data_IF_639687769838
#
_entry.id   IF_639687769838
#
_cell.length_a   1.000
_cell.length_b   1.000
_cell.length_c   1.000
_cell.angle_alpha   90.00
_cell.angle_beta   90.00
_cell.angle_gamma   90.00
#
_symmetry.space_group_name_H-M   'P 1'
#
loop_
_entity.id
_entity.type
_entity.pdbx_description
1 polymer ?
#
# COMPACT_ATOMS: atom_id res chain seq x y z
N UNK A 1 -4.77 103.16 7.13
CA UNK A 1 -3.36 102.88 7.86
C UNK A 1 -3.70 101.18 8.72
N UNK A 2 -2.59 100.90 9.34
CA UNK A 2 -1.84 99.38 9.30
C UNK A 2 -2.77 98.61 10.91
N UNK A 3 -3.24 97.60 10.45
CA UNK A 3 -2.06 96.37 10.16
C UNK A 3 -2.95 95.37 10.48
N UNK A 4 -2.08 93.97 9.92
CA UNK A 4 -2.58 92.57 9.35
C UNK A 4 -1.92 92.00 11.00
N UNK A 5 -2.73 91.44 11.23
CA UNK A 5 -2.78 90.71 12.04
C UNK A 5 -2.61 88.66 11.42
N UNK A 6 -1.10 88.08 11.28
CA UNK A 6 -0.75 86.70 10.76
C UNK A 6 -1.50 85.65 11.50
N UNK A 7 -2.31 85.47 11.11
CA UNK A 7 -2.76 83.84 11.95
C UNK A 7 -1.64 82.97 11.61
N UNK A 8 -1.26 82.73 13.14
CA UNK A 8 0.02 81.35 13.06
C UNK A 8 -0.53 80.01 13.19
N UNK A 9 -0.99 79.32 11.90
CA UNK A 9 -1.18 78.26 11.75
C UNK A 9 -0.09 77.04 11.90
N UNK A 10 -0.38 76.40 13.46
CA UNK A 10 0.18 75.48 13.92
C UNK A 10 -0.13 74.08 13.10
N UNK A 11 0.70 74.01 12.22
CA UNK A 11 0.84 72.57 11.23
C UNK A 11 1.66 71.77 12.45
N UNK A 12 0.55 70.65 12.77
CA UNK A 12 0.80 69.10 13.52
C UNK A 12 1.86 68.58 12.86
N UNK A 13 2.79 68.57 12.79
CA UNK A 13 3.75 67.39 12.35
C UNK A 13 3.11 66.11 13.07
N UNK A 14 2.90 65.01 12.53
CA UNK A 14 2.51 63.96 12.50
C UNK A 14 3.82 62.98 12.56
N UNK A 15 4.37 62.74 13.37
CA UNK A 15 5.50 62.47 13.68
C UNK A 15 5.13 60.81 13.41
N UNK A 16 6.25 60.63 12.28
CA UNK A 16 5.97 59.31 11.90
C UNK A 16 6.70 58.41 12.99
N UNK A 17 6.53 57.63 14.00
CA UNK A 17 6.73 56.35 14.90
C UNK A 17 6.20 55.31 14.35
N UNK A 18 6.98 54.51 13.39
CA UNK A 18 6.50 53.41 13.15
C UNK A 18 5.40 52.39 13.51
N UNK A 19 5.00 51.53 12.09
CA UNK A 19 3.49 50.78 12.20
C UNK A 19 4.28 49.67 12.95
N UNK A 20 3.75 48.82 14.01
CA UNK A 20 3.97 47.93 14.68
C UNK A 20 4.22 46.72 13.64
N UNK A 21 5.83 46.60 14.03
CA UNK A 21 5.93 45.13 13.27
C UNK A 21 5.13 44.08 13.54
N UNK A 22 4.17 43.95 12.43
CA UNK A 22 3.37 42.20 12.47
C UNK A 22 4.10 41.06 13.23
N UNK A 23 3.79 41.39 14.39
CA UNK A 23 4.39 40.19 14.97
C UNK A 23 4.12 38.66 14.43
N UNK A 24 4.90 37.65 14.14
CA UNK A 24 4.29 36.64 13.30
C UNK A 24 3.55 36.13 14.57
N UNK A 25 1.96 35.76 14.36
CA UNK A 25 1.84 35.58 15.77
C UNK A 25 1.96 34.08 15.57
N UNK A 26 2.26 33.16 16.59
CA UNK A 26 2.54 32.09 16.62
C UNK A 26 1.20 31.21 16.30
N UNK A 27 -0.07 32.11 16.78
CA UNK A 27 -0.71 31.15 16.10
C UNK A 27 -1.31 31.08 14.84
N UNK A 28 -0.92 32.23 13.54
CA UNK A 28 -0.78 32.14 12.48
C UNK A 28 -0.16 31.15 12.11
N UNK A 29 1.20 30.50 12.55
CA UNK A 29 2.18 29.61 12.49
C UNK A 29 1.52 28.14 12.40
N UNK A 30 0.69 28.41 13.93
CA UNK A 30 0.41 26.87 14.00
C UNK A 30 -0.99 26.36 12.91
N UNK A 31 -1.63 27.43 12.20
CA UNK A 31 -2.76 27.45 11.68
C UNK A 31 -2.07 26.80 10.20
N UNK A 32 -0.82 27.84 9.79
CA UNK A 32 -0.39 27.22 8.72
C UNK A 32 0.40 25.64 8.79
N UNK A 33 1.04 25.58 9.66
CA UNK A 33 1.17 24.08 10.13
C UNK A 33 0.37 22.97 10.10
N UNK A 34 -0.70 23.38 10.41
CA UNK A 34 -2.06 22.31 10.60
C UNK A 34 -2.68 22.64 9.04
N UNK A 35 -2.49 23.42 8.25
CA UNK A 35 -2.97 23.29 6.82
C UNK A 35 -1.97 22.57 6.19
N UNK A 36 -0.91 22.39 6.18
CA UNK A 36 0.09 21.86 5.73
C UNK A 36 0.20 20.03 5.93
N UNK A 37 -0.46 19.90 7.41
CA UNK A 37 -0.67 18.57 7.15
C UNK A 37 -1.60 18.00 6.91
N UNK A 38 -2.64 18.56 6.97
CA UNK A 38 -4.17 18.70 6.52
C UNK A 38 -4.14 18.36 4.86
N UNK A 39 -2.97 19.61 4.25
CA UNK A 39 -2.94 19.20 2.85
C UNK A 39 -2.19 17.97 1.90
N UNK A 40 -0.84 17.46 3.31
CA UNK A 40 -0.27 16.39 3.19
C UNK A 40 -1.10 15.24 3.23
N UNK A 41 -2.33 14.94 4.13
CA UNK A 41 -3.31 14.04 4.52
C UNK A 41 -4.23 14.08 4.02
N UNK A 42 -4.61 15.20 2.69
CA UNK A 42 -5.45 15.31 1.57
C UNK A 42 -4.51 14.63 0.83
N UNK A 43 -3.54 15.06 0.29
CA UNK A 43 -2.66 14.32 -1.14
C UNK A 43 -2.08 13.29 -0.56
N UNK A 44 -2.06 12.40 0.66
CA UNK A 44 -1.88 11.32 1.30
C UNK A 44 -3.00 10.37 0.43
N UNK A 45 -4.21 10.68 0.93
CA UNK A 45 -5.76 10.24 0.60
C UNK A 45 -5.70 10.79 -0.64
N UNK A 46 -5.53 11.65 -1.49
CA UNK A 46 -5.51 11.69 -2.35
C UNK A 46 -4.55 11.05 -3.54
N UNK A 47 -3.52 10.37 -2.45
CA UNK A 47 -2.34 9.42 -3.52
C UNK A 47 -3.07 8.01 -3.32
N UNK A 48 -3.46 7.16 -2.30
CA UNK A 48 -4.86 6.37 -2.36
C UNK A 48 -5.44 6.59 -3.51
N UNK A 49 -5.02 7.05 -4.44
CA UNK A 49 -6.45 6.99 -5.60
C UNK A 49 -5.83 5.09 -6.04
N UNK A 50 -6.90 4.40 -6.07
CA UNK A 50 -8.38 4.75 -6.07
C UNK A 50 -9.28 4.54 -4.64
N UNK A 51 -10.11 4.96 -4.16
CA UNK A 51 -10.89 4.45 -3.48
C UNK A 51 -12.03 4.54 -4.48
N UNK A 52 -12.06 3.82 -5.52
CA UNK A 52 -13.11 2.77 -6.00
C UNK A 52 -12.86 1.31 -5.54
N UNK A 53 -13.59 0.72 -4.71
CA UNK A 53 -15.12 0.92 -4.01
C UNK A 53 -16.07 -0.49 -4.43
N UNK A 54 -14.94 -1.09 -4.35
CA UNK A 54 -15.57 -2.76 -3.83
C UNK A 54 -14.54 -3.83 -4.65
N UNK A 55 -14.34 -4.54 -3.48
CA UNK A 55 -13.43 -6.28 -3.47
C UNK A 55 -13.83 -6.71 -4.59
N UNK A 56 -13.11 -6.90 -5.71
CA UNK A 56 -13.76 -7.87 -6.99
C UNK A 56 -14.17 -8.96 -6.21
N UNK A 57 -15.89 -9.37 -7.03
CA UNK A 57 -16.47 -10.41 -6.94
C UNK A 57 -15.60 -12.08 -6.89
N UNK A 58 -15.89 -12.53 -5.88
CA UNK A 58 -15.86 -13.98 -6.47
C UNK A 58 -16.08 -14.45 -6.99
N UNK A 59 -15.42 -15.17 -7.68
CA UNK A 59 -15.66 -16.17 -9.26
C UNK A 59 -16.74 -17.09 -9.09
N UNK A 60 -16.69 -17.42 -7.30
CA UNK A 60 -18.03 -18.44 -6.70
C UNK A 60 -19.58 -17.47 -6.42
N UNK A 61 -19.53 -16.70 -6.60
CA UNK A 61 -21.19 -16.04 -6.68
C UNK A 61 -21.01 -15.74 -5.37
N UNK A 62 -20.22 -15.24 -4.51
CA UNK A 62 -20.39 -14.95 -3.14
C UNK A 62 -20.09 -15.63 -1.97
N UNK A 63 -19.66 -17.14 -2.91
CA UNK A 63 -19.19 -18.65 -1.62
C UNK A 63 -18.01 -17.91 -1.24
N UNK A 64 -18.04 -18.36 0.44
CA UNK A 64 -16.65 -17.90 0.68
C UNK A 64 -15.86 -19.47 0.60
N UNK A 65 -15.46 -20.28 -0.41
CA UNK A 65 -14.69 -20.79 -0.59
C UNK A 65 -12.74 -20.86 -0.44
N UNK A 66 -12.38 -19.44 -0.36
CA UNK A 66 -11.31 -19.40 0.03
C UNK A 66 -11.16 -19.51 1.59
N UNK A 67 -11.91 -18.95 2.18
CA UNK A 67 -12.38 -18.84 3.84
C UNK A 67 -12.28 -20.09 4.49
N UNK A 68 -13.24 -20.93 3.52
CA UNK A 68 -13.49 -22.88 3.74
C UNK A 68 -11.94 -23.39 3.90
N UNK A 69 -11.09 -23.33 2.90
CA UNK A 69 -10.12 -23.84 2.55
C UNK A 69 -9.19 -23.77 3.31
N UNK A 70 -8.93 -21.97 3.53
CA UNK A 70 -7.88 -21.73 4.66
C UNK A 70 -8.28 -22.50 5.97
N UNK A 71 -9.77 -22.45 6.78
CA UNK A 71 -10.06 -22.98 8.13
C UNK A 71 -9.99 -24.59 7.82
N UNK A 72 -10.51 -25.46 6.68
CA UNK A 72 -10.54 -26.71 6.41
C UNK A 72 -8.57 -27.19 6.42
N UNK A 73 -8.28 -26.34 5.81
CA UNK A 73 -6.39 -26.47 6.02
C UNK A 73 -5.72 -26.30 6.88
N UNK A 74 -6.01 -25.29 8.13
CA UNK A 74 -5.52 -24.76 9.60
C UNK A 74 -6.27 -25.60 10.14
N UNK A 75 -7.15 -26.54 10.28
CA UNK A 75 -7.96 -27.38 11.26
C UNK A 75 -6.76 -28.85 10.65
N UNK A 76 -6.62 -29.24 9.25
CA UNK A 76 -5.77 -30.51 9.30
C UNK A 76 -4.36 -30.22 9.27
N UNK A 77 -3.76 -29.07 9.35
CA UNK A 77 -2.23 -28.54 9.54
C UNK A 77 -2.48 -28.71 11.05
N UNK A 78 -2.95 -28.13 12.20
CA UNK A 78 -3.03 -28.21 14.06
C UNK A 78 -3.20 -30.31 13.57
N UNK A 79 -4.08 -30.79 13.19
CA UNK A 79 -4.09 -32.32 13.94
C UNK A 79 -2.73 -32.80 13.32
N UNK A 80 -2.33 -32.70 11.66
CA UNK A 80 -1.29 -33.14 11.58
C UNK A 80 -0.19 -32.45 12.54
N UNK A 81 0.22 -31.69 13.20
CA UNK A 81 0.82 -30.83 13.69
C UNK A 81 0.99 -31.78 15.00
N UNK A 82 -0.50 -32.41 15.48
CA UNK A 82 -0.47 -32.68 16.65
C UNK A 82 -0.45 -34.75 16.52
N UNK A 83 -0.90 -34.87 15.67
CA UNK A 83 -0.69 -36.87 15.38
C UNK A 83 0.65 -36.95 14.78
N UNK A 84 1.32 -36.11 13.80
CA UNK A 84 1.64 -36.23 13.27
C UNK A 84 1.52 -37.23 11.15
N UNK A 85 2.15 -37.14 10.48
CA UNK A 85 1.93 -37.69 9.27
C UNK A 85 1.29 -36.81 8.11
N UNK A 86 0.57 -37.41 6.63
CA UNK A 86 0.52 -36.87 5.81
C UNK A 86 -0.53 -35.33 6.12
N UNK A 87 -1.13 -35.30 7.16
CA UNK A 87 -2.68 -34.48 7.27
C UNK A 87 -1.19 -33.01 7.60
N UNK A 88 -0.09 -32.93 7.97
CA UNK A 88 0.90 -31.22 8.28
C UNK A 88 0.30 -30.82 6.60
N UNK A 89 1.08 -31.76 5.88
CA UNK A 89 1.34 -31.61 3.98
C UNK A 89 -0.12 -30.84 3.81
N UNK A 90 -1.00 -31.88 3.44
CA UNK A 90 -2.56 -31.60 3.25
C UNK A 90 -2.74 -30.41 3.82
N UNK A 91 -2.93 -29.97 4.88
CA UNK A 91 -3.34 -28.47 5.44
C UNK A 91 -2.38 -27.71 4.95
N UNK A 92 -1.16 -27.81 4.78
CA UNK A 92 -0.12 -26.52 4.32
C UNK A 92 -0.97 -26.22 3.10
N UNK A 93 -1.00 -27.16 1.96
CA UNK A 93 -1.27 -27.05 0.46
C UNK A 93 -2.64 -26.57 0.40
N UNK A 94 -3.58 -27.06 0.76
CA UNK A 94 -5.24 -26.68 1.40
C UNK A 94 -4.96 -25.00 1.54
N UNK A 95 -4.23 -24.49 2.56
CA UNK A 95 -4.90 -23.22 3.30
C UNK A 95 -3.10 -22.20 1.94
N UNK A 96 -2.65 -22.66 1.48
CA UNK A 96 -1.61 -22.29 0.76
C UNK A 96 -2.54 -21.73 -0.15
N UNK A 97 -3.44 -23.16 -1.36
CA UNK A 97 -4.33 -22.73 -2.18
C UNK A 97 -5.90 -21.43 -1.74
N UNK A 98 -6.12 -21.83 -0.42
CA UNK A 98 -7.26 -20.73 -0.38
C UNK A 98 -6.16 -19.35 -0.21
N UNK A 99 -5.30 -18.88 0.61
CA UNK A 99 -4.57 -17.85 0.58
C UNK A 99 -3.84 -17.22 -0.97
N UNK A 100 -3.77 -18.07 -2.00
CA UNK A 100 -3.33 -18.09 -3.29
C UNK A 100 -4.84 -17.26 -3.87
N UNK A 101 -5.74 -18.13 -4.16
CA UNK A 101 -6.61 -17.63 -4.79
C UNK A 101 -7.27 -16.08 -4.20
N UNK A 102 -7.55 -15.49 -3.23
CA UNK A 102 -7.95 -14.58 -2.26
C UNK A 102 -6.58 -13.12 -3.12
N UNK A 103 -5.29 -13.88 -2.77
CA UNK A 103 -4.46 -12.80 -3.19
C UNK A 103 -4.55 -12.70 -4.71
N UNK A 104 -4.37 -13.50 -5.09
CA UNK A 104 -4.33 -13.34 -6.93
C UNK A 104 -5.34 -12.55 -7.37
N UNK A 105 -6.62 -12.88 -6.57
CA UNK A 105 -7.92 -11.80 -7.00
C UNK A 105 -7.65 -10.38 -7.01
N UNK A 106 -7.00 -10.32 -5.57
CA UNK A 106 -6.73 -8.83 -5.56
C UNK A 106 -5.47 -8.32 -5.87
N UNK A 107 -4.72 -9.17 -6.56
CA UNK A 107 -3.56 -8.49 -7.16
C UNK A 107 -3.97 -8.44 -8.80
N UNK A 108 -4.50 -9.25 -9.60
CA UNK A 108 -4.97 -9.18 -11.03
C UNK A 108 -5.78 -8.37 -11.07
N UNK A 109 -6.69 -7.69 -10.00
CA UNK A 109 -8.23 -6.39 -9.78
C UNK A 109 -7.08 -5.66 -9.62
N UNK A 110 -5.81 -5.40 -9.40
CA UNK A 110 -5.15 -4.10 -9.22
C UNK A 110 -5.21 -3.40 -8.30
N UNK A 111 -6.29 -4.22 -7.11
CA UNK A 111 -6.62 -3.72 -5.77
C UNK A 111 -5.55 -3.77 -4.55
N UNK A 112 -4.93 -4.60 -4.59
CA UNK A 112 -3.84 -4.57 -3.44
C UNK A 112 -2.05 -5.36 -4.05
N UNK A 113 -0.87 -5.18 -4.08
CA UNK A 113 -0.03 -5.60 -4.59
C UNK A 113 0.54 -6.50 -3.60
N UNK A 114 0.25 -8.06 -3.76
CA UNK A 114 0.80 -9.04 -3.40
C UNK A 114 2.20 -9.92 -4.27
N UNK A 115 2.68 -9.19 -4.88
CA UNK A 115 3.69 -9.51 -6.04
C UNK A 115 4.78 -10.51 -5.48
N UNK A 116 4.99 -10.03 -4.00
CA UNK A 116 6.42 -10.91 -3.07
C UNK A 116 5.69 -12.23 -2.50
N UNK A 117 4.44 -12.34 -2.53
CA UNK A 117 3.73 -13.66 -2.04
C UNK A 117 3.38 -14.29 -2.85
N UNK A 118 2.72 -13.65 -4.25
CA UNK A 118 2.27 -14.79 -5.30
C UNK A 118 3.90 -15.13 -5.88
N UNK A 119 5.09 -14.45 -5.73
CA UNK A 119 6.16 -15.36 -6.47
C UNK A 119 6.71 -16.05 -5.86
N UNK A 120 6.78 -15.93 -4.30
CA UNK A 120 7.87 -17.04 -3.18
C UNK A 120 7.08 -18.20 -3.02
N UNK A 121 5.62 -18.63 -3.55
CA UNK A 121 4.71 -19.71 -3.81
C UNK A 121 5.51 -20.95 -4.50
N UNK A 122 5.67 -20.08 -5.56
CA UNK A 122 6.11 -20.96 -6.96
C UNK A 122 7.42 -21.16 -6.91
N UNK A 123 8.25 -20.24 -6.28
CA UNK A 123 9.97 -20.40 -6.27
C UNK A 123 9.90 -21.41 -4.93
N UNK A 124 9.48 -21.37 -3.86
CA UNK A 124 9.58 -22.31 -2.80
C UNK A 124 8.80 -23.87 -3.50
N UNK A 125 7.95 -23.77 -4.01
CA UNK A 125 7.65 -24.98 -4.73
C UNK A 125 8.59 -25.61 -5.82
N UNK A 126 9.19 -24.58 -6.58
CA UNK A 126 10.83 -25.12 -7.19
C UNK A 126 12.10 -25.24 -6.61
N UNK A 127 12.00 -24.95 -5.25
CA UNK A 127 13.12 -25.27 -4.24
C UNK A 127 12.85 -26.96 -3.83
N UNK A 128 11.67 -26.95 -3.05
CA UNK A 128 11.10 -28.29 -2.88
C UNK A 128 11.39 -29.25 -3.89
N UNK A 129 10.74 -29.19 -5.38
CA UNK A 129 10.70 -29.70 -6.41
C UNK A 129 12.37 -30.11 -6.75
N UNK A 130 13.44 -29.25 -6.73
CA UNK A 130 14.76 -29.80 -7.24
C UNK A 130 15.44 -29.70 -5.67
N UNK A 131 14.75 -29.94 -4.75
CA UNK A 131 15.38 -30.87 -3.54
C UNK A 131 15.24 -32.16 -3.28
N UNK A 132 13.54 -32.71 -4.00
CA UNK A 132 13.14 -33.63 -4.27
C UNK A 132 13.93 -34.57 -5.49
N UNK A 133 14.12 -33.75 -6.28
CA UNK A 133 14.91 -34.67 -7.82
C UNK A 133 15.99 -34.47 -7.61
N UNK A 134 16.70 -34.07 -7.10
CA UNK A 134 18.39 -33.84 -7.21
C UNK A 134 18.95 -34.54 -5.89
N UNK A 135 18.26 -34.70 -4.77
CA UNK A 135 19.00 -34.76 -3.54
C UNK A 135 19.24 -32.85 -2.66
N UNK A 136 19.36 -33.25 -1.30
CA UNK A 136 20.26 -32.29 -0.27
C UNK A 136 21.20 -31.70 -1.25
N UNK A 137 21.45 -30.62 -1.72
CA UNK A 137 22.90 -30.28 -2.17
C UNK A 137 23.71 -30.20 -0.90
N UNK A 138 24.90 -30.75 -1.01
CA UNK A 138 26.03 -30.29 -0.17
C UNK A 138 26.15 -28.39 0.18
N UNK A 139 26.01 -27.71 -0.85
CA UNK A 139 26.11 -26.38 -0.83
C UNK A 139 24.84 -25.73 -1.01
N UNK A 140 23.59 -25.45 0.48
CA UNK A 140 22.84 -24.99 -0.28
C UNK A 140 22.63 -23.32 -0.97
N UNK A 141 23.78 -22.70 -1.00
CA UNK A 141 24.06 -21.59 -1.65
C UNK A 141 23.93 -22.23 -3.50
N UNK A 142 23.79 -23.59 -4.16
CA UNK A 142 23.68 -23.32 -5.27
C UNK A 142 21.94 -23.29 -5.00
N UNK A 143 21.14 -23.85 -4.70
CA UNK A 143 19.99 -23.66 -4.55
C UNK A 143 19.13 -22.37 -4.73
N UNK A 144 20.33 -21.27 -4.35
CA UNK A 144 19.53 -19.97 -4.19
C UNK A 144 20.44 -19.54 -5.58
N UNK A 145 21.16 -20.03 -6.29
CA UNK A 145 21.20 -19.41 -7.99
C UNK A 145 20.40 -19.74 -8.87
N UNK A 146 19.33 -20.66 -8.43
CA UNK A 146 18.17 -21.08 -9.37
C UNK A 146 16.48 -20.39 -8.51
N UNK A 147 16.95 -20.55 -7.23
CA UNK A 147 15.57 -19.84 -6.38
C UNK A 147 15.25 -18.41 -6.27
N UNK A 148 16.80 -17.53 -6.66
CA UNK A 148 16.77 -16.57 -6.46
C UNK A 148 15.85 -15.68 -7.62
N UNK A 149 16.64 -16.17 -8.90
CA UNK A 149 16.18 -15.37 -10.14
C UNK A 149 14.39 -15.90 -10.63
N UNK A 150 14.19 -17.22 -10.11
CA UNK A 150 13.00 -17.56 -10.49
C UNK A 150 12.10 -16.66 -9.98
N UNK A 151 12.16 -16.68 -8.51
CA UNK A 151 11.78 -15.32 -7.30
C UNK A 151 11.68 -14.20 -8.51
N UNK A 152 12.85 -13.58 -8.67
CA UNK A 152 13.00 -12.23 -8.92
C UNK A 152 11.93 -12.22 -10.54
N UNK A 153 12.37 -12.73 -10.98
CA UNK A 153 11.57 -12.77 -12.73
C UNK A 153 9.98 -13.11 -12.37
N UNK A 154 9.45 -13.83 -11.27
CA UNK A 154 8.25 -13.90 -10.77
C UNK A 154 7.50 -12.58 -10.44
N UNK A 155 8.52 -12.01 -9.46
CA UNK A 155 8.16 -10.70 -8.69
C UNK A 155 7.88 -9.39 -9.64
N UNK A 156 9.01 -9.33 -11.06
CA UNK A 156 8.76 -8.32 -11.72
C UNK A 156 7.53 -8.45 -12.38
N UNK A 157 7.29 -10.04 -13.24
CA UNK A 157 6.77 -10.23 -14.37
C UNK A 157 4.97 -9.69 -13.51
N UNK A 158 5.00 -10.50 -12.45
CA UNK A 158 3.58 -9.89 -11.37
C UNK A 158 3.38 -8.67 -11.11
N UNK A 159 4.60 -7.64 -10.92
CA UNK A 159 4.58 -6.46 -10.45
C UNK A 159 4.39 -5.33 -11.79
N UNK A 160 4.70 -6.39 -12.80
CA UNK A 160 4.26 -5.28 -14.11
C UNK A 160 3.08 -5.36 -14.50
N UNK A 161 2.39 -6.67 -14.17
CA UNK A 161 1.14 -7.29 -14.49
C UNK A 161 -0.18 -6.23 -13.67
N UNK A 162 0.13 -6.31 -12.49
CA UNK A 162 -0.36 -4.86 -10.97
C UNK A 162 -0.24 -4.19 -11.84
N UNK A 163 0.79 -2.59 -11.96
CA UNK A 163 0.74 -1.97 -12.41
C UNK A 163 -0.16 -1.28 -13.85
N UNK A 164 0.13 -2.32 -14.54
CA UNK A 164 -1.15 -2.35 -15.60
C UNK A 164 -2.26 -2.72 -15.20
N UNK A 165 -2.92 -3.45 -14.42
CA UNK A 165 -4.61 -3.77 -13.98
C UNK A 165 -4.68 -1.85 -13.25
N UNK A 166 -3.89 -1.60 -12.30
CA UNK A 166 -4.15 -0.63 -11.11
C UNK A 166 -4.20 0.51 -12.59
N UNK A 167 -3.31 0.84 -13.45
CA UNK A 167 -4.04 2.01 -14.42
C UNK A 167 -4.83 1.93 -15.36
N UNK A 168 -5.43 0.58 -15.60
CA UNK A 168 -6.61 0.30 -16.15
C UNK A 168 -8.06 0.88 -15.58
N UNK A 169 -7.92 0.73 -14.23
CA UNK A 169 -8.37 1.01 -12.68
C UNK A 169 -8.84 2.68 -13.17
N UNK A 170 -7.42 3.38 -12.92
CA UNK A 170 -7.38 4.86 -12.83
C UNK A 170 -8.36 5.05 -13.82
N UNK A 171 -7.98 4.76 -15.27
CA UNK A 171 -8.58 5.59 -16.66
C UNK A 171 -9.99 4.77 -16.84
N UNK A 172 -10.36 4.07 -15.69
CA UNK A 172 -11.95 4.20 -16.49
C UNK A 172 -12.23 5.48 -15.21
N UNK A 173 -13.92 6.14 -16.40
CA UNK A 173 -14.15 7.44 -16.26
C UNK A 173 -15.08 6.96 -14.71
N UNK A 174 -15.67 7.86 -13.72
CA UNK A 174 -16.67 7.15 -12.81
C UNK A 174 -18.02 7.08 -13.87
N UNK A 175 -18.71 5.96 -13.65
CA UNK A 175 -20.20 5.61 -14.41
C UNK A 175 -21.07 6.72 -14.00
N UNK A 176 -21.53 7.23 -15.56
CA UNK A 176 -22.93 8.10 -15.29
C UNK A 176 -24.03 7.61 -14.03
#
# INVERSE_FOLDING_TARGET
MAGQKSKRRSRKRRDGAAAPRAVSSQRREQRAQRELVAARQRRRARRTLGTEGQRPPSPFGGLPISELAIFAGGVALIVGLVQGGPAVLVGLVVCALGVMEITAREHFSGYRSHSALLAAIPAVAVEVGLVQALGTPRHRGLLLLVVVPVFAALFWLLRRRFLAARQARVARPPAP
#
